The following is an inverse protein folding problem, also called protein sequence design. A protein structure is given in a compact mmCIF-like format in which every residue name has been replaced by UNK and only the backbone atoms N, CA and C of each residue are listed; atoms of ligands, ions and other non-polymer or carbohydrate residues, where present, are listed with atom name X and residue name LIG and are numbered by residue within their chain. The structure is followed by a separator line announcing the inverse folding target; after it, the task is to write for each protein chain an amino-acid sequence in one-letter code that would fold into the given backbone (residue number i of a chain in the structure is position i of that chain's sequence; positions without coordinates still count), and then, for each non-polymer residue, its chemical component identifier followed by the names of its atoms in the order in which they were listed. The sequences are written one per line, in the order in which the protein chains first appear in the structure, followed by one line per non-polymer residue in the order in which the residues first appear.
data_IF_784654937336
#
_entry.id   IF_784654937336
#
_cell.length_a   1.000
_cell.length_b   1.000
_cell.length_c   1.000
_cell.angle_alpha   90.00
_cell.angle_beta   90.00
_cell.angle_gamma   90.00
#
_symmetry.space_group_name_H-M   'P 1'
#
loop_
_entity.id
_entity.type
_entity.pdbx_description
1 polymer ?
#
# COMPACT_ATOMS: atom_id res chain seq x y z
N UNK A 1 -4.02 18.01 -14.65
CA UNK A 1 -4.38 17.47 -14.05
C UNK A 1 -3.14 17.01 -12.72
N UNK A 2 -3.43 17.21 -11.64
CA UNK A 2 -2.64 16.69 -10.31
C UNK A 2 -3.48 15.35 -9.64
N UNK A 3 -2.75 14.17 -9.83
CA UNK A 3 -2.50 13.28 -9.44
C UNK A 3 -1.86 12.79 -8.11
N UNK A 4 -1.84 12.52 -6.84
CA UNK A 4 -1.32 12.41 -5.65
C UNK A 4 -1.24 10.92 -5.31
N UNK A 5 0.25 10.90 -5.23
CA UNK A 5 0.77 9.15 -4.77
C UNK A 5 1.13 8.79 -3.58
N UNK A 6 0.14 8.55 -2.71
CA UNK A 6 0.39 8.43 -1.08
C UNK A 6 1.04 6.86 -0.97
N UNK A 7 2.78 6.52 -0.38
CA UNK A 7 2.59 5.79 0.10
C UNK A 7 2.59 5.53 1.60
N UNK A 8 2.92 4.12 2.01
CA UNK A 8 2.82 4.08 3.82
C UNK A 8 4.35 3.64 3.83
N UNK A 9 5.75 3.86 2.93
CA UNK A 9 7.00 4.81 3.35
C UNK A 9 7.58 5.92 3.39
N UNK A 10 8.51 5.86 2.57
CA UNK A 10 8.80 7.34 2.26
C UNK A 10 9.21 7.69 0.82
N UNK A 11 8.44 8.73 0.00
CA UNK A 11 9.06 8.61 -1.28
C UNK A 11 10.51 9.14 -1.55
N UNK A 12 10.72 9.07 -2.58
CA UNK A 12 10.48 8.68 -3.32
C UNK A 12 10.41 7.45 -4.29
N UNK A 13 9.31 6.74 -4.69
CA UNK A 13 9.19 5.62 -5.07
C UNK A 13 9.50 5.28 -6.72
N UNK A 14 10.39 5.64 -6.79
CA UNK A 14 11.37 5.54 -8.50
C UNK A 14 10.73 4.20 -9.17
N UNK A 15 10.40 2.90 -8.04
CA UNK A 15 10.31 1.57 -8.88
C UNK A 15 9.21 1.60 -8.95
N UNK A 16 8.04 2.65 -9.03
CA UNK A 16 6.32 2.50 -8.82
C UNK A 16 5.88 4.09 -9.59
N UNK A 17 6.47 4.85 -9.53
CA UNK A 17 6.42 5.95 -10.16
C UNK A 17 6.37 5.99 -11.50
N UNK A 18 7.78 5.21 -12.47
CA UNK A 18 8.33 5.03 -13.44
C UNK A 18 6.55 4.15 -13.79
N UNK A 19 6.19 3.21 -13.38
CA UNK A 19 5.54 2.49 -13.92
C UNK A 19 4.08 3.56 -14.40
N UNK A 20 3.31 4.47 -13.89
CA UNK A 20 2.39 5.43 -13.43
C UNK A 20 2.69 6.61 -14.99
N UNK A 21 4.03 6.85 -15.10
CA UNK A 21 4.49 7.92 -16.31
C UNK A 21 4.63 7.19 -17.54
N UNK A 22 4.63 5.83 -17.26
CA UNK A 22 4.64 4.80 -18.48
C UNK A 22 3.25 4.94 -19.01
N UNK A 23 2.43 4.90 -18.23
CA UNK A 23 0.62 4.68 -18.55
C UNK A 23 -0.15 5.71 -18.59
N UNK A 24 0.03 7.16 -17.88
CA UNK A 24 -0.85 8.39 -17.86
C UNK A 24 0.14 9.23 -19.00
N UNK A 25 -1.12 10.05 -19.24
CA UNK A 25 -0.51 11.43 -20.51
C UNK A 25 0.44 11.87 -19.79
N UNK A 26 1.49 12.87 -20.85
CA UNK A 26 2.54 13.22 -19.98
C UNK A 26 1.66 14.77 -18.99
N UNK A 27 0.40 15.45 -19.58
CA UNK A 27 -0.05 16.43 -18.96
C UNK A 27 -0.54 16.49 -17.20
N UNK A 28 -0.36 14.72 -17.03
CA UNK A 28 -0.92 14.57 -15.63
C UNK A 28 0.55 14.67 -14.41
N UNK A 29 0.08 15.84 -13.53
CA UNK A 29 1.21 16.16 -12.79
C UNK A 29 1.20 15.02 -11.56
N UNK A 30 2.84 14.17 -11.30
CA UNK A 30 2.70 13.59 -10.34
C UNK A 30 3.01 14.04 -8.62
N UNK A 31 2.37 14.05 -7.92
CA UNK A 31 2.75 14.55 -6.38
C UNK A 31 2.61 13.42 -5.13
N UNK A 32 4.34 13.22 -4.78
CA UNK A 32 4.68 11.93 -4.17
C UNK A 32 3.96 12.76 -2.50
N UNK A 33 3.62 12.03 -1.60
CA UNK A 33 4.11 11.87 -0.15
C UNK A 33 3.83 10.46 0.21
N UNK A 34 4.32 10.45 1.69
CA UNK A 34 4.98 9.30 2.29
C UNK A 34 3.99 9.06 3.71
N UNK A 35 3.78 8.61 4.23
CA UNK A 35 3.13 8.01 5.71
C UNK A 35 4.29 8.76 6.74
N UNK A 36 5.20 8.45 6.29
CA UNK A 36 6.66 8.79 7.14
C UNK A 36 7.57 10.23 6.71
N UNK A 37 6.65 10.81 5.71
CA UNK A 37 7.49 11.92 5.56
C UNK A 37 7.96 13.31 6.64
N UNK A 38 7.05 13.72 7.67
CA UNK A 38 7.15 14.55 8.92
C UNK A 38 7.85 13.52 10.28
N UNK A 39 8.32 12.43 9.92
CA UNK A 39 8.96 11.79 11.14
C UNK A 39 10.70 11.74 10.86
N UNK A 40 11.10 12.58 12.12
CA UNK A 40 12.58 12.18 12.48
C UNK A 40 13.07 10.66 12.54
N UNK A 41 14.19 10.91 12.20
CA UNK A 41 15.28 9.16 12.36
C UNK A 41 14.95 8.35 13.64
N UNK A 42 14.71 9.72 14.91
CA UNK A 42 14.28 9.27 16.06
C UNK A 42 12.81 8.76 16.28
N UNK A 43 12.31 9.38 15.40
CA UNK A 43 10.61 9.03 15.38
C UNK A 43 10.09 7.81 14.63
N UNK A 44 11.10 7.40 13.72
CA UNK A 44 11.26 6.01 12.72
C UNK A 44 10.91 5.03 13.75
N UNK A 45 12.04 5.58 15.05
CA UNK A 45 12.74 3.86 15.68
C UNK A 45 11.40 3.57 16.74
N UNK A 46 10.13 5.23 17.09
CA UNK A 46 9.19 4.54 17.36
C UNK A 46 7.57 3.77 16.86
N UNK A 47 7.65 4.57 15.51
CA UNK A 47 6.71 3.89 14.65
C UNK A 47 7.40 2.34 14.36
N UNK A 48 7.93 1.55 14.79
CA UNK A 48 8.59 0.48 14.65
C UNK A 48 7.77 -0.88 14.99
N UNK A 49 7.39 -1.82 14.21
CA UNK A 49 6.52 -2.55 14.84
C UNK A 49 7.06 -3.79 15.21
N UNK A 50 6.19 -4.07 16.72
CA UNK A 50 6.72 -4.96 17.59
C UNK A 50 6.53 -6.32 17.15
N UNK A 51 7.09 -7.73 17.31
CA UNK A 51 6.83 -8.65 16.43
C UNK A 51 5.37 -9.29 16.90
N UNK A 52 4.22 -8.96 17.58
CA UNK A 52 3.50 -9.63 17.85
C UNK A 52 2.23 -8.57 17.25
N UNK A 53 2.74 -7.46 16.76
CA UNK A 53 1.38 -6.51 15.80
C UNK A 53 1.24 -7.10 14.14
N UNK A 54 0.31 -6.56 13.81
CA UNK A 54 -0.23 -6.79 12.34
C UNK A 54 0.83 -5.62 11.74
N UNK A 55 1.74 -6.10 10.98
CA UNK A 55 2.98 -5.44 10.34
C UNK A 55 2.53 -5.39 8.88
N UNK A 56 2.38 -3.62 8.57
CA UNK A 56 2.84 -3.35 6.84
C UNK A 56 4.52 -3.42 6.40
N UNK A 57 5.13 -3.31 5.65
CA UNK A 57 6.63 -3.25 5.11
C UNK A 57 6.54 -2.55 4.35
N UNK A 58 7.44 -1.35 4.19
CA UNK A 58 7.69 -0.32 2.96
C UNK A 58 9.46 -0.14 3.11
N UNK A 59 9.65 0.84 1.99
CA UNK A 59 11.05 1.16 2.05
C UNK A 59 11.03 2.80 2.84
N UNK A 60 12.25 3.30 3.15
CA UNK A 60 12.56 4.66 3.68
C UNK A 60 13.35 5.25 2.49
N UNK A 61 13.83 6.28 2.90
CA UNK A 61 14.29 7.36 1.95
C UNK A 61 15.60 6.48 1.69
N UNK A 62 16.47 5.83 2.52
CA UNK A 62 17.56 5.37 2.35
C UNK A 62 17.54 4.32 1.68
N UNK A 63 16.59 3.58 1.23
CA UNK A 63 16.56 2.01 1.10
C UNK A 63 16.49 0.98 1.82
N UNK A 64 16.83 1.17 3.39
CA UNK A 64 15.97 0.02 4.40
C UNK A 64 14.76 0.35 4.66
N UNK A 65 14.12 -1.07 4.74
CA UNK A 65 13.03 -1.59 5.09
C UNK A 65 12.58 -1.33 6.19
N UNK A 66 11.11 -0.99 6.83
CA UNK A 66 10.63 -0.60 8.14
C UNK A 66 9.52 -1.36 8.18
N UNK A 67 9.34 -1.60 9.14
CA UNK A 67 7.83 -2.73 9.64
C UNK A 67 7.16 -1.40 10.45
N UNK A 68 5.98 -1.45 10.65
CA UNK A 68 4.91 -0.67 10.91
C UNK A 68 3.79 -0.86 11.21
N UNK A 69 2.88 -1.21 12.70
CA UNK A 69 1.57 -1.95 12.99
C UNK A 69 0.65 -0.67 12.21
N UNK A 70 -0.59 -1.36 11.98
CA UNK A 70 -1.55 -0.65 11.45
C UNK A 70 -1.82 0.24 12.00
N UNK A 71 -1.65 0.25 13.57
CA UNK A 71 -2.45 1.44 14.50
C UNK A 71 -2.01 2.61 14.44
N UNK A 72 -0.50 2.52 14.65
CA UNK A 72 0.53 3.63 14.10
C UNK A 72 0.64 4.25 12.91
N UNK A 73 0.67 2.94 11.78
CA UNK A 73 0.14 3.94 9.81
C UNK A 73 -0.92 4.81 10.20
N UNK A 74 -2.01 4.29 10.29
CA UNK A 74 -3.17 4.67 9.81
C UNK A 74 -3.27 6.43 10.04
N UNK A 75 -2.82 6.57 11.87
CA UNK A 75 -2.95 8.25 11.76
C UNK A 75 -1.66 8.84 11.04
N UNK A 76 -0.83 8.37 10.62
CA UNK A 76 0.41 9.21 10.09
C UNK A 76 -0.32 9.13 8.53
N UNK A 77 -1.11 8.35 7.74
CA UNK A 77 -1.21 7.99 7.07
C UNK A 77 -2.34 9.49 6.57
N UNK A 78 -3.33 9.49 7.67
CA UNK A 78 -4.12 10.30 8.00
C UNK A 78 -3.71 12.33 7.92
N UNK A 79 -2.79 12.31 8.57
CA UNK A 79 -1.86 13.64 8.75
C UNK A 79 -1.56 13.89 7.59
N UNK A 80 -0.79 12.90 6.33
CA UNK A 80 -0.11 13.30 5.19
C UNK A 80 -1.04 13.61 3.95
N UNK A 81 -2.04 12.49 4.29
CA UNK A 81 -3.06 12.78 3.19
C UNK A 81 -3.73 13.86 3.13
N UNK A 82 -3.94 14.82 4.60
CA UNK A 82 -4.80 15.95 4.96
C UNK A 82 -3.70 17.42 4.08
N UNK A 83 -2.48 16.85 3.76
CA UNK A 83 -2.21 18.12 3.19
C UNK A 83 -1.96 17.59 1.79
N UNK A 84 -1.95 16.38 1.27
CA UNK A 84 -1.25 15.80 -0.06
C UNK A 84 -3.13 16.99 -0.84
N UNK A 85 -3.85 16.26 -0.04
CA UNK A 85 -5.42 16.77 -0.37
C UNK A 85 -5.67 18.44 -1.01
N UNK A 86 -4.66 19.32 -0.27
CA UNK A 86 -4.85 20.24 -0.39
C UNK A 86 -3.80 20.65 -2.12
N UNK A 87 -3.20 19.66 -2.73
CA UNK A 87 -2.51 20.19 -3.76
C UNK A 87 -3.03 18.79 -5.02
N UNK A 88 -3.66 18.17 -4.71
CA UNK A 88 -4.08 17.26 -5.79
C UNK A 88 -5.87 16.68 -6.61
N UNK A 89 -5.81 16.56 -7.52
CA UNK A 89 -7.30 16.39 -7.88
C UNK A 89 -7.75 15.01 -7.30
N UNK A 90 -6.83 14.14 -7.01
CA UNK A 90 -7.16 12.43 -6.98
C UNK A 90 -6.08 12.46 -5.66
N UNK A 91 -6.14 11.19 -5.49
CA UNK A 91 -5.14 10.29 -4.36
C UNK A 91 -5.10 8.90 -4.94
N UNK A 92 -3.63 8.12 -5.24
CA UNK A 92 -4.24 6.93 -5.20
C UNK A 92 -3.44 6.22 -4.26
N UNK A 93 -3.57 5.31 -3.26
CA UNK A 93 -2.29 4.51 -1.89
C UNK A 93 -1.66 3.63 -2.70
N UNK A 94 -0.30 3.91 -2.70
CA UNK A 94 0.76 2.44 -3.37
C UNK A 94 0.95 1.57 -1.86
N UNK A 95 -0.68 1.50 -1.87
CA UNK A 95 -0.39 0.09 -0.91
C UNK A 95 -1.51 -0.70 -1.57
N UNK A 96 -1.56 -2.28 -1.03
CA UNK A 96 -2.84 -3.38 -1.54
C UNK A 96 -2.71 -3.68 0.18
N UNK A 97 -2.52 -3.38 1.19
CA UNK A 97 -2.89 -3.57 2.77
C UNK A 97 -4.57 -2.98 2.74
N UNK A 98 -5.07 -3.79 3.18
CA UNK A 98 -6.60 -3.66 3.89
C UNK A 98 -6.62 -3.28 5.09
N UNK A 99 -6.56 -2.04 5.44
CA UNK A 99 -6.67 -1.02 6.48
C UNK A 99 -7.68 -0.29 6.17
N UNK A 100 -8.56 0.87 7.43
CA UNK A 100 -9.68 1.24 7.35
C UNK A 100 -9.32 2.62 6.07
N UNK A 101 -10.66 3.06 5.42
CA UNK A 101 -10.63 3.93 4.31
C UNK A 101 -10.59 5.19 5.10
N UNK A 102 -9.79 6.03 4.47
CA UNK A 102 -9.28 7.63 4.85
C UNK A 102 -10.64 8.15 5.04
N UNK A 103 -11.14 8.78 6.11
CA UNK A 103 -11.72 10.23 5.71
C UNK A 103 -11.42 11.16 4.83
N UNK A 104 -12.08 11.50 3.71
CA UNK A 104 -11.35 12.32 2.16
C UNK A 104 -12.60 12.90 1.68
N UNK A 105 -11.84 14.32 1.08
CA UNK A 105 -12.91 14.96 0.43
C UNK A 105 -12.71 15.19 -1.31
N UNK A 106 -11.73 14.36 -1.77
CA UNK A 106 -11.15 14.22 -3.00
C UNK A 106 -11.79 12.77 -3.26
N UNK A 107 -11.67 12.15 -4.26
CA UNK A 107 -11.32 10.65 -5.28
C UNK A 107 -10.18 9.64 -4.44
N UNK A 108 -10.35 9.20 -3.56
CA UNK A 108 -8.90 8.07 -3.66
C UNK A 108 -9.74 6.59 -3.64
N UNK A 109 -8.42 6.46 -4.25
CA UNK A 109 -8.22 4.94 -5.33
C UNK A 109 -7.48 4.20 -4.30
N UNK A 110 -7.76 2.75 -4.15
CA UNK A 110 -7.29 1.59 -3.31
C UNK A 110 -7.41 0.91 -4.20
N UNK A 111 -5.77 0.53 -4.35
CA UNK A 111 -5.61 -0.96 -5.47
C UNK A 111 -6.07 -1.86 -4.90
N UNK A 112 -5.79 -2.16 -3.21
CA UNK A 112 -6.55 -3.35 -2.31
C UNK A 112 -8.18 -3.85 -3.13
N UNK A 113 -9.02 -2.60 -3.29
CA UNK A 113 -10.29 -3.04 -3.24
C UNK A 113 -10.58 -2.82 -4.63
N UNK A 114 -9.87 -2.37 -5.95
CA UNK A 114 -9.85 -2.63 -7.36
C UNK A 114 -9.39 -3.75 -7.84
N UNK A 115 -8.20 -4.51 -7.03
CA UNK A 115 -7.68 -5.88 -7.27
C UNK A 115 -8.92 -6.57 -6.40
N UNK A 116 -8.96 -6.98 -5.23
CA UNK A 116 -10.44 -7.65 -4.96
C UNK A 116 -11.50 -7.61 -5.72
N UNK A 117 -11.97 -6.72 -6.67
CA UNK A 117 -13.33 -6.21 -7.34
C UNK A 117 -12.98 -6.99 -8.66
N UNK A 118 -12.04 -6.83 -9.05
CA UNK A 118 -11.78 -6.89 -10.75
C UNK A 118 -11.11 -8.73 -10.85
N UNK A 119 -11.11 -9.68 -9.31
CA UNK A 119 -10.99 -11.24 -9.24
C UNK A 119 -12.46 -11.35 -9.01
N UNK A 120 -13.50 -11.10 -8.19
CA UNK A 120 -14.47 -11.24 -7.79
C UNK A 120 -15.59 -11.26 -9.40
N UNK A 121 -15.39 -9.82 -10.01
CA UNK A 121 -15.87 -10.04 -11.46
C UNK A 121 -15.67 -11.01 -12.22
N UNK A 122 -14.02 -11.27 -12.07
CA UNK A 122 -13.70 -12.24 -13.51
C UNK A 122 -14.44 -13.51 -13.21
N UNK A 123 -15.00 -14.30 -11.84
CA UNK A 123 -15.44 -15.30 -11.47
C UNK A 123 -14.46 -16.40 -11.84
N UNK A 124 -13.07 -16.24 -11.26
CA UNK A 124 -12.17 -17.02 -11.32
C UNK A 124 -12.02 -18.58 -11.08
N UNK A 125 -12.43 -19.48 -12.16
CA UNK A 125 -12.61 -20.73 -11.26
C UNK A 125 -11.36 -21.69 -10.80
N UNK A 126 -10.32 -21.06 -11.25
CA UNK A 126 -9.02 -22.16 -11.25
C UNK A 126 -8.14 -21.68 -10.34
N UNK A 127 -7.17 -22.46 -9.77
CA UNK A 127 -5.97 -22.16 -8.56
C UNK A 127 -5.30 -20.90 -8.68
N UNK A 128 -5.23 -19.62 -7.65
CA UNK A 128 -4.93 -18.52 -7.21
C UNK A 128 -3.16 -18.54 -6.76
N UNK A 129 -2.25 -18.09 -7.86
CA UNK A 129 -0.77 -17.77 -7.18
C UNK A 129 -0.94 -16.50 -5.97
N UNK A 130 -0.39 -16.60 -4.73
CA UNK A 130 -0.48 -15.29 -4.00
C UNK A 130 0.82 -15.39 -3.62
N UNK A 131 1.62 -13.75 -4.18
CA UNK A 131 3.30 -13.22 -4.07
C UNK A 131 2.79 -12.02 -2.83
N UNK A 132 4.02 -12.90 -1.57
CA UNK A 132 3.62 -11.91 -0.30
C UNK A 132 5.23 -11.90 0.43
N UNK A 133 5.33 -10.08 0.79
CA UNK A 133 6.16 -9.67 1.31
C UNK A 133 6.91 -10.75 2.57
N UNK A 134 5.74 -10.87 3.69
CA UNK A 134 6.39 -11.76 4.88
C UNK A 134 5.39 -12.65 5.63
N UNK A 135 6.40 -13.62 5.55
CA UNK A 135 5.85 -14.65 5.95
C UNK A 135 4.48 -14.53 7.40
N UNK A 136 4.72 -13.48 8.20
CA UNK A 136 3.86 -13.32 9.19
C UNK A 136 2.51 -12.90 8.70
N UNK A 137 2.24 -12.65 7.66
CA UNK A 137 1.37 -12.19 6.51
C UNK A 137 0.37 -13.45 5.52
N UNK A 138 1.09 -14.66 5.96
CA UNK A 138 0.45 -15.49 5.31
C UNK A 138 -1.07 -15.74 5.28
N UNK A 139 -1.23 -15.97 7.06
CA UNK A 139 -2.87 -16.74 7.45
C UNK A 139 -3.92 -15.27 6.99
N UNK A 140 -3.70 -13.87 7.08
CA UNK A 140 -4.60 -12.78 6.90
C UNK A 140 -4.86 -12.29 5.29
N UNK A 141 -3.72 -12.40 4.59
CA UNK A 141 -3.51 -12.44 3.39
C UNK A 141 -3.99 -14.25 2.66
N UNK A 142 -4.46 -14.99 3.00
CA UNK A 142 -5.01 -15.98 2.71
C UNK A 142 -6.41 -15.90 3.26
N UNK A 143 -6.46 -15.62 4.17
CA UNK A 143 -8.50 -15.49 4.55
C UNK A 143 -9.00 -14.46 3.91
N UNK A 144 -8.25 -13.44 3.66
CA UNK A 144 -8.58 -12.26 2.67
C UNK A 144 -9.23 -12.75 0.86
N UNK A 145 -8.15 -13.66 0.61
CA UNK A 145 -8.26 -13.94 -0.63
C UNK A 145 -9.39 -14.91 -0.97
N UNK A 146 -9.37 -15.94 0.45
CA UNK A 146 -10.56 -17.31 0.25
C UNK A 146 -11.59 -16.74 0.46
N UNK A 147 -11.75 -15.07 0.65
CA UNK A 147 -13.47 -15.10 0.87
C UNK A 147 -14.09 -14.44 -0.32
N UNK A 148 -13.07 -14.12 -1.42
CA UNK A 148 -13.51 -13.79 -2.25
C UNK A 148 -13.18 -14.24 -3.82
N UNK A 149 -12.50 -15.46 -3.46
CA UNK A 149 -12.10 -16.95 -4.33
C UNK A 149 -13.21 -18.02 -3.46
N UNK A 150 -14.39 -18.27 -4.45
CA UNK A 150 -15.33 -18.90 -4.26
C UNK A 150 -15.15 -20.24 -4.25
N UNK A 151 -13.70 -21.02 -4.98
CA UNK A 151 -13.14 -22.04 -4.67
C UNK A 151 -11.99 -22.49 -3.76
N UNK A 152 -11.64 -21.53 -2.82
CA UNK A 152 -10.71 -21.41 -1.71
C UNK A 152 -9.31 -22.14 -2.18
N UNK A 153 -8.90 -22.02 -3.41
CA UNK A 153 -7.92 -22.91 -3.76
C UNK A 153 -6.80 -22.09 -3.95
N UNK A 154 -6.23 -20.79 -2.81
CA UNK A 154 -5.23 -20.10 -3.23
C UNK A 154 -3.92 -20.89 -2.80
N UNK A 155 -2.48 -20.70 -3.35
CA UNK A 155 -1.12 -21.01 -3.50
C UNK A 155 -0.37 -20.30 -2.89
N UNK A 156 0.09 -19.82 -2.20
CA UNK A 156 1.25 -19.06 -1.29
C UNK A 156 2.50 -19.69 -2.09
N UNK A 157 3.41 -18.18 -2.42
CA UNK A 157 4.40 -17.91 -2.57
C UNK A 157 5.32 -16.96 -2.15
N UNK A 158 6.67 -17.17 -1.45
CA UNK A 158 7.16 -16.36 -0.65
C UNK A 158 8.11 -15.18 -1.78
N UNK A 159 8.35 -13.67 -1.52
CA UNK A 159 8.86 -13.12 -2.52
C UNK A 159 10.28 -13.38 -1.70
N UNK A 160 11.81 -14.02 -2.21
CA UNK A 160 12.78 -14.14 -1.94
C UNK A 160 13.70 -13.31 -2.05
N UNK A 161 12.84 -12.04 -2.52
CA UNK A 161 13.77 -11.19 -2.58
C UNK A 161 13.78 -9.59 -2.04
N UNK A 162 14.56 -8.54 -1.69
CA UNK A 162 14.48 -6.88 -1.50
C UNK A 162 13.56 -6.28 -1.87
N UNK A 163 12.40 -6.45 -2.67
CA UNK A 163 11.32 -5.92 -3.72
C UNK A 163 10.63 -4.93 -2.38
N UNK A 164 10.79 -4.52 -1.53
CA UNK A 164 10.06 -3.81 -0.59
C UNK A 164 10.34 -3.35 0.45
#
# INVERSE_FOLDING_TARGET
MKLGLLTIGQPPRNDIVSTFESVLSDDIELIQKGALDSLSEEELDEVRATDEEVTYVSKLRNGQSIKISEDKLVPLLKKELKDLEKQVDMVVMLCTGDFPMLNYNKPIIYPDKVLTNMVDALNFNQKMGLLIPLEEQREKITEKWNRINTNKNVHLMMIQNNWI
#
